data_IF_205426717747
#
_entry.id   IF_205426717747
#
_cell.length_a   1.000
_cell.length_b   1.000
_cell.length_c   1.000
_cell.angle_alpha   90.00
_cell.angle_beta   90.00
_cell.angle_gamma   90.00
#
_symmetry.space_group_name_H-M   'P 1'
#
loop_
_entity.id
_entity.type
_entity.pdbx_description
1 polymer ?
#
# COMPACT_ATOMS: atom_id res chain seq x y z
N UNK A 1 -5.43 -5.21 -26.97
CA UNK A 1 -4.82 -4.52 -25.71
C UNK A 1 -5.08 -2.94 -26.44
N UNK A 2 -6.33 -2.80 -26.21
CA UNK A 2 -7.01 -1.32 -26.70
C UNK A 2 -5.90 -0.36 -26.10
N UNK A 3 -5.73 0.69 -26.84
CA UNK A 3 -4.44 1.76 -26.47
C UNK A 3 -5.59 2.62 -25.08
N UNK A 4 -4.69 2.57 -24.35
CA UNK A 4 -5.04 3.57 -23.52
C UNK A 4 -5.02 5.23 -24.48
N UNK A 5 -6.09 5.95 -24.42
CA UNK A 5 -6.04 6.37 -25.69
C UNK A 5 -6.11 8.02 -24.89
N UNK A 6 -5.29 8.94 -25.71
CA UNK A 6 -4.76 10.48 -24.95
C UNK A 6 -6.00 11.26 -24.68
N UNK A 7 -7.34 10.87 -24.90
CA UNK A 7 -8.71 11.65 -24.49
C UNK A 7 -8.44 10.57 -23.06
N UNK A 8 -8.26 9.73 -22.05
CA UNK A 8 -8.29 8.87 -21.02
C UNK A 8 -7.57 9.56 -20.29
N UNK A 9 -5.94 10.27 -20.99
CA UNK A 9 -4.99 10.88 -20.12
C UNK A 9 -5.12 12.04 -19.65
N UNK A 10 -5.91 12.91 -20.93
CA UNK A 10 -6.64 14.21 -21.06
C UNK A 10 -7.11 14.34 -19.79
N UNK A 11 -8.73 13.38 -19.38
CA UNK A 11 -9.45 13.34 -18.29
C UNK A 11 -8.72 12.89 -16.97
N UNK A 12 -8.03 12.34 -16.75
CA UNK A 12 -6.77 12.38 -15.97
C UNK A 12 -6.28 13.42 -15.54
N UNK A 13 -5.98 13.97 -16.16
CA UNK A 13 -5.06 15.57 -15.83
C UNK A 13 -6.06 16.53 -15.58
N UNK A 14 -7.17 16.31 -16.00
CA UNK A 14 -8.47 17.08 -15.55
C UNK A 14 -9.56 17.18 -14.59
N UNK A 15 -9.82 15.80 -14.35
CA UNK A 15 -10.75 15.09 -13.43
C UNK A 15 -9.88 15.34 -11.80
N UNK A 16 -8.68 14.90 -11.68
CA UNK A 16 -7.67 15.53 -10.55
C UNK A 16 -8.04 13.94 -9.71
N UNK A 17 -8.75 12.99 -9.69
CA UNK A 17 -9.61 11.71 -9.35
C UNK A 17 -9.36 10.52 -10.32
N UNK A 18 -10.15 9.55 -9.70
CA UNK A 18 -9.98 7.80 -10.35
C UNK A 18 -11.77 7.97 -11.31
N UNK A 19 -11.07 7.23 -12.55
CA UNK A 19 -11.80 7.43 -13.82
C UNK A 19 -12.71 6.21 -13.88
N UNK A 20 -13.72 5.75 -14.27
CA UNK A 20 -14.16 4.44 -14.08
C UNK A 20 -14.60 4.27 -15.84
N UNK A 21 -13.98 3.27 -16.23
CA UNK A 21 -14.00 3.17 -17.73
C UNK A 21 -14.71 1.34 -17.54
N UNK A 22 -15.70 1.41 -18.52
CA UNK A 22 -16.08 -0.20 -19.37
C UNK A 22 -14.80 -0.76 -20.20
N UNK A 23 -14.43 -1.92 -19.55
CA UNK A 23 -13.45 -2.91 -20.37
C UNK A 23 -13.90 -4.15 -20.83
N UNK A 24 -13.14 -4.74 -21.72
CA UNK A 24 -13.92 -6.21 -22.08
C UNK A 24 -13.86 -7.41 -21.14
N UNK A 25 -13.15 -7.33 -20.25
CA UNK A 25 -13.60 -8.32 -19.19
C UNK A 25 -14.13 -7.22 -17.82
N UNK A 26 -14.52 -6.46 -17.75
CA UNK A 26 -15.39 -5.52 -17.07
C UNK A 26 -14.84 -3.88 -16.48
N UNK A 27 -15.36 -3.73 -15.49
CA UNK A 27 -15.15 -2.04 -14.93
C UNK A 27 -13.59 -1.59 -14.54
N UNK A 28 -13.15 -0.67 -15.28
CA UNK A 28 -11.33 -0.69 -14.92
C UNK A 28 -11.41 0.36 -13.57
N UNK A 29 -11.13 0.96 -12.60
CA UNK A 29 -11.03 2.12 -12.31
C UNK A 29 -9.36 2.57 -12.30
N UNK A 30 -9.34 3.78 -13.18
CA UNK A 30 -8.37 4.15 -13.71
C UNK A 30 -7.57 5.66 -13.07
N UNK A 31 -6.30 5.56 -12.66
CA UNK A 31 -6.42 6.63 -11.66
C UNK A 31 -4.54 7.52 -12.11
N UNK A 32 -3.95 7.89 -11.97
CA UNK A 32 -2.91 9.05 -12.04
C UNK A 32 -2.09 8.55 -10.98
N UNK A 33 -0.69 8.02 -10.85
CA UNK A 33 -0.09 7.19 -9.94
C UNK A 33 -0.07 8.09 -9.16
N UNK A 34 -0.02 9.04 -9.11
CA UNK A 34 0.53 10.38 -7.73
C UNK A 34 -0.66 10.52 -7.41
N UNK A 35 -1.89 10.62 -7.82
CA UNK A 35 -3.08 10.28 -7.10
C UNK A 35 -3.28 9.38 -6.21
N UNK A 36 -2.82 8.09 -6.63
CA UNK A 36 -3.12 6.17 -6.17
C UNK A 36 -1.76 7.09 -4.54
N UNK A 37 -0.86 7.57 -4.80
CA UNK A 37 0.55 7.29 -4.12
C UNK A 37 -0.04 8.15 -3.01
N UNK A 38 -0.46 9.83 -3.10
CA UNK A 38 -1.00 10.66 -2.41
C UNK A 38 -2.75 9.96 -1.34
N UNK A 39 -3.20 9.46 -1.90
CA UNK A 39 -4.40 8.27 -1.52
C UNK A 39 -3.68 7.69 -0.90
N UNK A 40 -2.63 7.11 -0.50
CA UNK A 40 -2.51 6.19 0.21
C UNK A 40 -1.28 6.45 1.34
N UNK A 41 -0.92 7.99 1.80
CA UNK A 41 -0.66 8.39 2.42
C UNK A 41 0.89 8.20 2.97
N UNK A 42 1.38 7.54 1.60
CA UNK A 42 2.99 7.28 1.81
C UNK A 42 3.99 8.57 1.02
N UNK A 43 4.38 9.19 2.14
CA UNK A 43 5.39 10.06 1.48
C UNK A 43 6.86 8.90 0.55
N UNK A 44 7.89 9.71 -0.18
CA UNK A 44 8.47 8.73 -0.70
C UNK A 44 9.84 8.46 0.33
N UNK A 45 9.90 8.72 1.20
CA UNK A 45 10.48 8.11 2.46
C UNK A 45 9.63 6.93 3.03
N UNK A 46 8.61 6.99 3.05
CA UNK A 46 7.95 6.30 4.25
C UNK A 46 7.47 4.96 3.26
N UNK A 47 7.58 4.60 1.88
CA UNK A 47 7.59 3.68 0.54
C UNK A 47 8.78 2.88 1.05
N UNK A 48 10.13 3.51 0.79
CA UNK A 48 11.46 2.95 1.30
C UNK A 48 11.33 1.79 2.71
N UNK A 49 11.41 2.98 3.96
CA UNK A 49 10.65 2.56 5.42
C UNK A 49 9.71 1.37 5.32
N UNK A 50 8.49 1.04 4.43
CA UNK A 50 7.50 0.19 4.77
C UNK A 50 8.44 -0.91 3.85
N UNK A 51 8.78 -0.95 2.85
CA UNK A 51 9.66 -2.07 2.14
C UNK A 51 10.26 -2.69 2.97
N UNK A 52 11.30 -1.84 3.61
CA UNK A 52 12.77 -1.80 4.57
C UNK A 52 11.82 -2.85 5.78
N UNK A 53 10.77 -2.51 6.12
CA UNK A 53 10.28 -2.93 7.42
C UNK A 53 9.69 -4.42 7.14
N UNK A 54 9.22 -4.70 5.95
CA UNK A 54 8.47 -6.13 5.57
C UNK A 54 9.95 -7.09 5.34
N UNK A 55 11.08 -6.60 4.43
CA UNK A 55 11.91 -7.42 4.38
C UNK A 55 12.67 -7.62 5.76
N UNK A 56 12.69 -7.02 6.61
CA UNK A 56 13.20 -7.07 8.07
C UNK A 56 12.37 -8.32 8.82
N UNK A 57 11.01 -7.96 8.59
CA UNK A 57 10.15 -9.25 9.35
C UNK A 57 10.37 -10.50 8.80
N UNK A 58 10.35 -10.22 7.55
CA UNK A 58 10.50 -11.52 6.20
C UNK A 58 11.45 -12.03 7.20
N UNK A 59 12.79 -11.69 7.28
CA UNK A 59 14.27 -12.01 7.95
C UNK A 59 14.20 -12.80 8.80
N UNK A 60 13.39 -12.41 10.02
CA UNK A 60 13.16 -12.45 11.33
C UNK A 60 12.28 -13.34 11.52
N UNK A 61 10.98 -13.61 10.63
CA UNK A 61 10.85 -15.24 10.24
C UNK A 61 11.56 -16.59 9.83
N UNK A 62 12.76 -16.21 9.27
CA UNK A 62 13.32 -16.98 8.18
C UNK A 62 14.25 -17.78 9.45
N UNK A 63 14.84 -16.60 10.19
CA UNK A 63 15.71 -16.91 11.32
C UNK A 63 14.94 -17.44 12.36
N UNK A 64 14.15 -17.66 12.89
CA UNK A 64 13.29 -18.35 14.06
C UNK A 64 13.24 -17.16 14.51
N UNK A 65 13.35 -15.71 14.59
CA UNK A 65 13.56 -14.71 15.81
C UNK A 65 12.08 -13.87 15.39
N UNK A 66 11.18 -14.73 16.01
CA UNK A 66 9.79 -14.80 16.19
C UNK A 66 9.29 -14.59 17.59
N UNK A 67 7.87 -14.19 18.20
CA UNK A 67 7.68 -14.38 19.15
C UNK A 67 6.24 -14.63 19.59
N UNK A 68 5.33 -15.49 20.29
CA UNK A 68 3.75 -15.27 20.19
C UNK A 68 3.28 -13.97 21.07
N UNK A 69 2.60 -13.83 20.50
CA UNK A 69 1.72 -12.65 20.31
C UNK A 69 1.07 -12.41 21.16
N UNK A 70 0.49 -13.93 21.99
CA UNK A 70 0.13 -13.38 23.63
C UNK A 70 0.94 -13.54 24.39
N UNK A 71 2.25 -13.99 24.03
CA UNK A 71 3.49 -13.89 25.67
C UNK A 71 4.13 -12.53 25.21
N UNK A 72 4.08 -12.04 23.99
CA UNK A 72 4.00 -10.46 23.51
C UNK A 72 2.93 -9.31 24.32
N UNK A 73 2.14 -9.57 24.83
CA UNK A 73 1.22 -9.20 25.13
C UNK A 73 1.28 -9.32 26.77
N UNK A 74 1.28 -10.23 27.10
CA UNK A 74 1.10 -10.06 27.89
C UNK A 74 2.40 -9.64 28.71
N UNK A 75 3.56 -10.36 28.25
CA UNK A 75 4.83 -9.24 28.92
C UNK A 75 5.08 -7.40 29.03
N UNK A 76 4.23 -7.60 27.88
CA UNK A 76 3.84 -5.74 27.88
C UNK A 76 3.14 -5.21 29.45
N UNK A 77 1.70 -6.14 29.10
CA UNK A 77 1.16 -5.58 30.28
C UNK A 77 1.83 -6.06 31.46
N UNK A 78 2.16 -6.52 31.52
CA UNK A 78 3.31 -7.19 33.27
C UNK A 78 4.02 -5.74 33.60
N UNK A 79 4.88 -5.51 32.53
CA UNK A 79 5.40 -3.97 32.52
C UNK A 79 4.99 -3.15 32.61
N UNK A 80 3.74 -2.72 32.79
CA UNK A 80 2.79 -1.21 32.19
C UNK A 80 1.52 -1.62 32.86
N UNK A 81 1.09 -2.54 33.99
CA UNK A 81 0.30 -3.09 34.68
C UNK A 81 0.84 -2.12 36.16
N UNK A 82 0.35 -0.93 36.30
CA UNK A 82 0.37 -0.19 37.68
C UNK A 82 -0.96 -0.66 38.55
#
# INVERSE_FOLDING_TARGET
>A
MESFNEQTESLLQSNGGPLNLAGQLGDYVVMRRDVYNAMLGLGEDDEAETLASVRRGLADVDAGRTQDANEALARLKRRYAT
#
